data_IF_566776929013
#
_entry.id   IF_566776929013
#
_cell.length_a   1.000
_cell.length_b   1.000
_cell.length_c   1.000
_cell.angle_alpha   90.00
_cell.angle_beta   90.00
_cell.angle_gamma   90.00
#
_symmetry.space_group_name_H-M   'P 1'
#
loop_
_entity.id
_entity.type
_entity.pdbx_description
1 polymer ?
#
# COMPACT_ATOMS: atom_id res chain seq x y z
N UNK A 1 57.84 2.89 -33.95
CA UNK A 1 58.81 3.33 -34.55
C UNK A 1 58.44 4.52 -35.56
N UNK A 2 58.38 5.95 -35.12
CA UNK A 2 57.77 6.63 -36.27
C UNK A 2 56.31 6.91 -36.64
N UNK A 3 55.53 7.98 -37.00
CA UNK A 3 55.78 9.14 -36.35
C UNK A 3 54.85 9.86 -38.04
N UNK A 4 54.06 11.39 -37.80
CA UNK A 4 53.90 12.22 -38.50
C UNK A 4 52.18 11.58 -38.82
N UNK A 5 50.90 12.39 -39.10
CA UNK A 5 50.68 13.92 -39.06
C UNK A 5 49.71 14.20 -39.02
N UNK A 6 48.92 15.67 -38.43
CA UNK A 6 49.03 16.84 -38.56
C UNK A 6 48.17 17.55 -39.47
N UNK A 7 47.01 18.44 -39.69
CA UNK A 7 46.44 19.24 -40.54
C UNK A 7 45.60 19.99 -39.84
N UNK A 8 46.24 21.16 -39.38
CA UNK A 8 45.60 22.93 -39.17
C UNK A 8 44.29 23.75 -39.40
N UNK A 9 43.70 24.38 -38.31
CA UNK A 9 43.06 25.40 -38.50
C UNK A 9 42.12 25.66 -37.27
N UNK A 10 41.98 26.88 -37.01
CA UNK A 10 42.45 28.42 -36.41
C UNK A 10 40.95 28.55 -35.96
N UNK A 11 41.42 29.81 -34.54
CA UNK A 11 40.82 30.92 -34.42
C UNK A 11 39.57 30.81 -34.43
N UNK A 12 38.83 32.00 -33.69
CA UNK A 12 38.75 32.53 -32.20
C UNK A 12 37.25 32.27 -31.26
N UNK A 13 37.43 32.31 -30.24
CA UNK A 13 36.25 32.33 -29.51
C UNK A 13 36.45 32.14 -27.64
N UNK A 14 36.81 32.69 -26.76
CA UNK A 14 36.96 32.59 -25.67
C UNK A 14 35.63 33.03 -24.98
N UNK A 15 34.99 32.53 -24.41
CA UNK A 15 35.18 33.12 -22.73
C UNK A 15 33.91 32.37 -21.83
N UNK A 16 35.05 31.69 -20.63
CA UNK A 16 34.53 30.91 -19.36
C UNK A 16 33.49 29.58 -19.38
N UNK A 17 34.00 28.37 -18.67
CA UNK A 17 33.60 27.12 -18.30
C UNK A 17 32.62 27.61 -17.39
N UNK A 18 31.47 27.12 -17.00
CA UNK A 18 31.12 26.24 -14.96
C UNK A 18 31.46 25.24 -15.41
N UNK A 19 32.57 24.43 -14.57
CA UNK A 19 32.79 23.32 -14.38
C UNK A 19 31.75 22.64 -13.70
N UNK A 20 30.55 21.47 -13.97
CA UNK A 20 30.60 20.42 -13.47
C UNK A 20 31.15 19.35 -13.09
N UNK A 21 31.67 19.03 -12.11
CA UNK A 21 32.23 17.47 -11.77
C UNK A 21 31.91 16.48 -10.77
N UNK A 22 31.32 15.58 -11.59
CA UNK A 22 30.72 14.34 -10.74
C UNK A 22 30.96 13.20 -12.09
N UNK A 23 31.79 12.21 -11.93
CA UNK A 23 31.79 10.88 -11.71
C UNK A 23 30.58 10.43 -12.47
N UNK A 24 31.17 9.23 -13.86
CA UNK A 24 32.04 8.56 -14.18
C UNK A 24 32.14 7.25 -14.36
N UNK A 25 31.42 7.30 -15.69
CA UNK A 25 31.46 5.02 -16.33
C UNK A 25 30.71 5.13 -17.51
N UNK A 26 30.91 4.59 -18.49
CA UNK A 26 30.40 4.78 -19.82
C UNK A 26 29.21 3.73 -19.96
N UNK A 27 28.09 4.30 -20.19
CA UNK A 27 27.12 3.27 -21.34
C UNK A 27 27.90 2.99 -22.70
N UNK A 28 27.59 1.39 -22.80
CA UNK A 28 28.06 0.84 -24.07
C UNK A 28 26.50 1.31 -25.26
N UNK A 29 26.97 1.03 -26.31
CA UNK A 29 26.25 1.24 -27.11
C UNK A 29 24.75 0.42 -27.77
N UNK A 30 23.88 1.15 -27.63
CA UNK A 30 22.46 0.82 -28.26
C UNK A 30 21.93 1.63 -29.58
N UNK A 31 21.82 1.36 -30.73
CA UNK A 31 21.11 1.63 -31.94
C UNK A 31 20.46 2.27 -32.08
N UNK A 32 20.23 3.28 -32.59
CA UNK A 32 19.09 4.43 -33.02
C UNK A 32 17.34 4.02 -33.42
N UNK A 33 16.80 3.16 -33.04
CA UNK A 33 15.24 2.81 -33.23
C UNK A 33 14.49 4.24 -33.20
N UNK A 34 14.36 4.95 -34.47
CA UNK A 34 13.19 6.01 -34.21
C UNK A 34 12.44 6.53 -33.37
N UNK A 35 12.23 7.31 -32.68
CA UNK A 35 11.17 7.98 -31.87
C UNK A 35 10.73 9.90 -32.40
N UNK A 36 9.11 9.71 -33.28
CA UNK A 36 9.79 11.23 -33.03
C UNK A 36 9.47 11.94 -32.12
N UNK A 37 9.46 13.47 -31.75
CA UNK A 37 9.36 14.16 -30.62
C UNK A 37 8.01 14.20 -30.64
N UNK A 38 7.89 13.91 -29.12
CA UNK A 38 6.27 14.47 -28.74
C UNK A 38 5.71 15.71 -29.00
N UNK A 39 4.71 16.19 -29.72
CA UNK A 39 4.12 17.46 -29.74
C UNK A 39 3.43 17.57 -28.57
N UNK A 40 3.49 18.03 -27.90
CA UNK A 40 2.23 19.16 -26.76
C UNK A 40 1.72 19.54 -27.82
N UNK A 41 0.14 18.99 -27.33
CA UNK A 41 -1.03 20.05 -27.99
C UNK A 41 -1.12 21.47 -27.89
N UNK A 42 -1.33 22.29 -29.53
CA UNK A 42 -1.02 23.91 -29.38
C UNK A 42 -2.45 24.01 -28.31
N UNK A 43 -2.58 25.19 -28.10
CA UNK A 43 -3.85 25.96 -27.30
C UNK A 43 -4.89 26.35 -28.43
N UNK A 44 -6.14 26.17 -28.23
CA UNK A 44 -7.13 26.40 -29.22
C UNK A 44 -6.51 27.79 -29.88
N UNK A 45 -7.06 27.98 -31.32
CA UNK A 45 -6.91 29.12 -31.92
C UNK A 45 -7.73 30.72 -32.00
N UNK A 46 -8.67 31.01 -30.88
CA UNK A 46 -9.36 31.90 -30.42
C UNK A 46 -8.71 33.14 -29.57
N UNK A 47 -7.71 33.00 -29.08
CA UNK A 47 -7.24 34.00 -27.77
C UNK A 47 -6.52 34.86 -28.47
N UNK A 48 -7.30 36.50 -28.96
CA UNK A 48 -6.28 37.27 -29.22
C UNK A 48 -5.57 38.21 -28.55
N UNK A 49 -4.26 37.96 -28.59
CA UNK A 49 -3.10 38.83 -27.00
C UNK A 49 -3.45 40.37 -27.74
N UNK A 50 -3.98 41.39 -27.36
CA UNK A 50 -3.71 42.64 -27.85
C UNK A 50 -3.15 43.16 -26.65
N UNK A 51 -2.13 43.63 -27.15
CA UNK A 51 -0.86 44.72 -26.21
C UNK A 51 -1.33 45.95 -25.51
N UNK A 52 -2.30 45.87 -24.44
CA UNK A 52 -2.66 46.86 -23.66
C UNK A 52 -1.44 47.98 -23.12
N UNK A 53 -1.11 49.36 -23.95
CA UNK A 53 0.07 50.07 -22.98
C UNK A 53 -0.05 50.11 -21.92
N UNK A 54 1.22 50.47 -20.71
CA UNK A 54 0.94 50.80 -19.41
C UNK A 54 0.69 49.37 -18.67
N UNK A 55 1.58 49.04 -18.30
CA UNK A 55 1.91 48.40 -17.12
C UNK A 55 0.84 47.75 -16.07
N UNK A 56 1.15 46.24 -15.88
CA UNK A 56 0.69 45.28 -15.24
C UNK A 56 -0.50 44.58 -16.00
N UNK A 57 -0.99 43.48 -15.52
CA UNK A 57 -2.25 42.73 -15.37
C UNK A 57 -2.58 42.30 -16.97
N UNK A 58 -2.65 41.14 -17.43
CA UNK A 58 -3.51 40.70 -18.50
C UNK A 58 -5.21 39.72 -18.07
N UNK A 59 -5.96 39.95 -18.23
CA UNK A 59 -7.13 39.38 -17.81
C UNK A 59 -7.81 38.51 -19.10
N UNK A 60 -8.46 37.77 -18.72
CA UNK A 60 -8.78 36.61 -19.55
C UNK A 60 -10.57 36.67 -18.96
N UNK A 61 -11.36 37.20 -19.58
CA UNK A 61 -12.87 37.24 -19.52
C UNK A 61 -13.55 35.57 -19.73
N UNK A 62 -13.97 34.87 -18.93
CA UNK A 62 -15.18 33.86 -19.31
C UNK A 62 -16.63 34.51 -19.56
N UNK A 63 -17.58 33.95 -20.59
CA UNK A 63 -18.60 34.26 -21.03
C UNK A 63 -19.29 34.34 -20.18
N UNK A 64 -19.36 34.01 -18.67
CA UNK A 64 -20.37 33.92 -17.74
C UNK A 64 -20.33 35.40 -16.42
N UNK A 65 -18.98 36.26 -16.66
CA UNK A 65 -18.90 37.77 -16.33
C UNK A 65 -18.14 38.02 -14.89
N UNK A 66 -17.73 36.76 -14.55
CA UNK A 66 -17.70 36.77 -13.10
C UNK A 66 -15.62 37.01 -13.27
N UNK A 67 -15.37 38.27 -12.33
CA UNK A 67 -13.73 38.23 -12.15
C UNK A 67 -13.51 37.32 -11.41
N UNK A 68 -11.93 36.21 -11.59
CA UNK A 68 -11.30 35.95 -11.14
C UNK A 68 -10.17 36.10 -11.11
N UNK A 69 -8.74 36.40 -10.18
CA UNK A 69 -7.89 37.27 -9.68
C UNK A 69 -7.00 35.77 -10.41
N UNK A 70 -5.85 35.99 -11.15
CA UNK A 70 -5.10 35.09 -11.92
C UNK A 70 -4.32 34.61 -11.06
N UNK A 71 -4.31 34.34 -9.22
CA UNK A 71 -3.37 33.50 -8.45
C UNK A 71 -3.67 32.21 -8.17
N UNK A 72 -4.88 31.74 -8.76
CA UNK A 72 -5.64 30.61 -8.29
C UNK A 72 -4.36 29.20 -8.62
N UNK A 73 -3.72 29.13 -9.85
CA UNK A 73 -2.65 28.28 -10.37
C UNK A 73 -1.51 28.24 -10.24
N UNK A 74 -1.00 28.95 -9.22
CA UNK A 74 0.35 29.31 -8.52
C UNK A 74 0.95 27.49 -7.88
N UNK A 75 1.84 26.92 -8.34
CA UNK A 75 2.33 25.93 -7.91
C UNK A 75 2.24 25.67 -5.78
N UNK A 76 2.09 27.23 -5.40
CA UNK A 76 2.14 27.31 -3.81
C UNK A 76 1.09 26.90 -3.77
N UNK A 77 -0.75 27.34 -4.11
CA UNK A 77 -2.04 26.75 -4.05
C UNK A 77 -1.66 25.40 -3.98
N UNK A 78 -1.47 24.37 -4.56
CA UNK A 78 -1.55 23.24 -4.80
C UNK A 78 -1.03 22.46 -3.73
N UNK A 79 0.58 22.89 -3.34
CA UNK A 79 1.01 22.51 -2.29
C UNK A 79 0.18 23.07 -0.73
N UNK A 80 -0.20 24.27 -0.83
CA UNK A 80 -0.76 24.90 0.37
C UNK A 80 -2.44 23.78 0.70
N UNK A 81 -3.39 23.70 -0.37
CA UNK A 81 -4.50 22.86 -0.21
C UNK A 81 -3.85 21.37 0.20
N UNK A 82 -2.59 20.30 -0.41
CA UNK A 82 -2.13 19.37 0.07
C UNK A 82 -2.00 19.21 1.71
N UNK A 83 -0.99 20.49 1.84
CA UNK A 83 -0.46 20.69 3.44
C UNK A 83 -1.89 20.96 4.09
N UNK A 84 -2.77 21.66 4.19
CA UNK A 84 -3.98 21.67 5.00
C UNK A 84 -4.77 20.36 4.66
N UNK A 85 -5.19 19.48 3.54
CA UNK A 85 -5.58 18.27 3.49
C UNK A 85 -4.83 17.22 4.51
N UNK A 86 -3.64 17.22 4.79
CA UNK A 86 -2.83 16.67 5.52
C UNK A 86 -3.03 17.19 7.37
N UNK A 87 -3.14 18.50 7.04
CA UNK A 87 -3.10 18.92 8.72
C UNK A 87 -4.54 18.77 9.46
N UNK A 88 -5.79 18.71 8.26
CA UNK A 88 -6.87 18.54 8.94
C UNK A 88 -7.76 17.12 8.94
N UNK A 89 -6.44 16.32 8.72
CA UNK A 89 -7.05 15.01 9.52
C UNK A 89 -5.84 14.54 10.68
N UNK A 90 -5.21 15.42 11.13
CA UNK A 90 -4.57 15.15 12.46
C UNK A 90 -4.61 14.43 13.23
N UNK A 91 -5.89 14.70 14.01
CA UNK A 91 -7.19 14.60 15.06
C UNK A 91 -7.74 13.35 14.98
N UNK A 92 -7.74 12.45 13.98
CA UNK A 92 -8.31 11.04 13.68
C UNK A 92 -8.53 10.51 14.94
N UNK A 93 -9.21 9.84 15.95
CA UNK A 93 -9.18 9.34 16.93
C UNK A 93 -8.86 7.52 16.46
N UNK A 94 -8.49 6.72 17.36
CA UNK A 94 -7.94 5.45 17.32
C UNK A 94 -9.74 4.54 17.30
N UNK A 95 -10.12 3.97 16.52
CA UNK A 95 -10.98 2.73 16.71
C UNK A 95 -11.03 1.41 16.64
N UNK A 96 -11.20 1.29 17.70
CA UNK A 96 -11.42 0.02 18.28
C UNK A 96 -11.99 -0.77 16.77
N UNK A 97 -11.45 -2.09 17.01
CA UNK A 97 -11.81 -3.00 15.64
C UNK A 97 -12.28 -4.49 16.57
N UNK A 98 -13.28 -4.95 15.81
CA UNK A 98 -13.49 -6.41 16.11
C UNK A 98 -13.07 -7.35 16.03
N UNK A 99 -12.06 -7.97 16.30
CA UNK A 99 -11.28 -9.63 15.47
C UNK A 99 -11.36 -10.58 15.88
N UNK A 100 -11.93 -11.40 14.95
CA UNK A 100 -12.15 -13.27 14.81
C UNK A 100 -10.81 -14.02 14.34
N UNK A 101 -10.08 -14.74 15.75
CA UNK A 101 -8.56 -15.55 15.50
C UNK A 101 -8.90 -16.96 15.44
N UNK A 102 -8.52 -17.38 13.99
CA UNK A 102 -8.46 -19.14 13.77
C UNK A 102 -6.95 -19.30 13.85
N UNK A 103 -7.18 -20.52 14.33
CA UNK A 103 -5.73 -21.25 14.32
C UNK A 103 -5.69 -22.76 13.63
N UNK A 104 -5.47 -22.90 12.36
CA UNK A 104 -5.71 -24.32 11.49
C UNK A 104 -4.56 -24.62 11.94
N UNK A 105 -4.75 -26.39 12.62
CA UNK A 105 -3.40 -26.75 13.23
C UNK A 105 -3.58 -28.73 13.87
N UNK A 106 -3.18 -29.46 12.98
CA UNK A 106 -3.92 -31.18 13.17
C UNK A 106 -3.01 -31.48 14.49
N UNK A 107 -2.01 -30.23 15.34
CA UNK A 107 -1.44 -30.75 16.42
C UNK A 107 -1.18 -29.95 17.27
N UNK A 108 -1.97 -28.82 17.47
CA UNK A 108 -1.98 -27.59 18.81
C UNK A 108 -3.25 -27.96 19.20
N UNK A 109 -3.42 -27.73 20.58
CA UNK A 109 -4.45 -27.45 21.10
C UNK A 109 -4.69 -26.14 21.66
N UNK A 110 -5.41 -25.55 22.77
CA UNK A 110 -5.80 -24.66 22.99
C UNK A 110 -4.23 -23.60 23.71
N UNK A 111 -4.11 -24.87 24.88
CA UNK A 111 -2.59 -24.22 25.70
C UNK A 111 -1.26 -24.52 24.66
N UNK A 112 -1.36 -24.60 23.79
CA UNK A 112 0.09 -24.81 23.41
C UNK A 112 0.28 -24.28 21.83
N UNK A 113 -1.43 -23.93 21.27
CA UNK A 113 -1.35 -22.65 20.14
C UNK A 113 -0.59 -21.40 20.44
N UNK A 114 0.53 -21.33 20.87
CA UNK A 114 1.38 -20.00 20.83
C UNK A 114 1.12 -18.52 19.52
N UNK A 115 0.44 -19.27 18.38
CA UNK A 115 0.62 -18.43 17.38
C UNK A 115 -0.57 -17.50 17.18
N UNK A 116 -2.18 -18.37 17.82
CA UNK A 116 -3.01 -17.93 18.27
C UNK A 116 -3.13 -17.11 19.14
N UNK A 117 -2.57 -17.35 20.10
CA UNK A 117 -1.94 -16.69 21.27
C UNK A 117 -1.58 -15.47 21.26
N UNK A 118 -0.88 -15.46 20.64
CA UNK A 118 0.25 -14.19 19.73
C UNK A 118 -0.75 -13.22 19.36
N UNK A 119 -1.36 -13.62 18.26
CA UNK A 119 -3.01 -12.61 17.72
C UNK A 119 -3.78 -12.31 18.60
N UNK A 120 -4.13 -12.76 19.58
CA UNK A 120 -4.68 -12.18 21.10
C UNK A 120 -4.10 -11.32 21.76
N UNK A 121 -2.87 -11.71 21.92
CA UNK A 121 -2.13 -10.40 23.20
C UNK A 121 -1.38 -9.34 21.99
N UNK A 122 -1.04 -9.20 21.11
CA UNK A 122 -1.48 -8.11 19.93
C UNK A 122 -2.34 -7.51 20.04
N UNK A 123 -3.42 -7.96 19.36
CA UNK A 123 -4.73 -7.02 18.96
C UNK A 123 -5.35 -6.16 20.42
N UNK A 124 -5.16 -7.06 21.48
CA UNK A 124 -5.50 -6.39 22.61
C UNK A 124 -4.61 -5.47 23.33
N UNK A 125 -3.34 -5.93 23.27
CA UNK A 125 -2.14 -4.78 23.16
C UNK A 125 -2.75 -3.32 22.14
N UNK A 126 -3.07 -3.35 20.85
CA UNK A 126 -3.61 -2.22 20.23
C UNK A 126 -4.44 -1.57 20.63
N UNK A 127 -5.36 -2.13 21.53
CA UNK A 127 -6.62 -1.99 21.72
C UNK A 127 -7.79 -2.41 21.24
N UNK A 128 -8.06 -3.71 20.01
CA UNK A 128 -9.09 -3.91 19.52
C UNK A 128 -9.38 -5.26 20.56
N UNK A 129 -11.00 -5.46 20.29
CA UNK A 129 -11.11 -6.54 20.55
C UNK A 129 -11.49 -7.94 19.96
N UNK A 130 -11.17 -8.97 21.02
CA UNK A 130 -11.54 -10.24 20.65
C UNK A 130 -13.38 -9.80 20.61
N UNK A 131 -13.18 -10.98 19.48
CA UNK A 131 -15.13 -11.43 19.57
C UNK A 131 -15.00 -13.24 19.61
N UNK A 132 -13.70 -13.96 19.05
CA UNK A 132 -13.83 -14.86 18.79
C UNK A 132 -12.64 -15.59 18.98
N UNK A 133 -12.30 -16.69 19.37
CA UNK A 133 -10.67 -17.57 18.52
C UNK A 133 -11.27 -18.84 18.97
N UNK A 134 -11.17 -19.49 17.70
CA UNK A 134 -11.22 -20.92 17.44
C UNK A 134 -9.70 -21.55 17.32
N UNK A 135 -9.47 -22.88 17.40
CA UNK A 135 -8.75 -23.77 16.66
C UNK A 135 -9.12 -24.48 15.77
N UNK A 136 -8.90 -25.05 14.44
CA UNK A 136 -9.39 -26.22 13.69
C UNK A 136 -8.67 -26.82 13.00
N UNK A 137 -8.77 -28.31 12.73
CA UNK A 137 -7.99 -28.83 12.39
C UNK A 137 -7.98 -28.47 10.43
N UNK A 138 -6.81 -28.90 9.97
CA UNK A 138 -6.55 -28.45 8.40
C UNK A 138 -7.58 -29.21 7.95
N UNK A 139 -8.81 -28.36 7.79
CA UNK A 139 -10.49 -29.45 6.67
C UNK A 139 -10.94 -28.01 5.93
N UNK A 140 -10.96 -28.15 4.70
CA UNK A 140 -11.39 -27.22 3.92
C UNK A 140 -12.38 -26.80 4.35
N UNK A 141 -12.73 -27.85 4.38
CA UNK A 141 -15.05 -27.32 4.66
C UNK A 141 -15.20 -26.48 5.81
N UNK A 142 -14.60 -27.03 7.25
CA UNK A 142 -14.63 -26.49 8.36
C UNK A 142 -14.11 -25.10 8.43
N UNK A 143 -12.87 -24.77 7.92
CA UNK A 143 -12.23 -23.92 7.62
C UNK A 143 -13.51 -22.68 6.95
N UNK A 144 -13.35 -23.06 5.92
CA UNK A 144 -14.75 -22.64 4.79
C UNK A 144 -16.19 -22.23 5.64
N UNK A 145 -16.74 -23.11 6.09
CA UNK A 145 -17.39 -22.89 6.89
C UNK A 145 -17.40 -21.90 7.98
N UNK A 146 -16.16 -21.82 9.12
CA UNK A 146 -16.32 -21.12 9.95
C UNK A 146 -15.95 -19.63 9.71
N UNK A 147 -14.94 -19.13 8.43
CA UNK A 147 -14.44 -18.22 8.00
C UNK A 147 -15.98 -17.41 7.25
N UNK A 148 -16.86 -18.68 6.54
CA UNK A 148 -18.09 -17.74 5.95
C UNK A 148 -19.59 -17.19 6.92
N UNK A 149 -19.29 -17.98 8.08
CA UNK A 149 -20.38 -17.25 9.75
C UNK A 149 -19.41 -15.88 10.08
N UNK A 150 -18.41 -15.53 9.79
CA UNK A 150 -17.83 -14.31 10.16
C UNK A 150 -17.65 -13.32 9.37
N UNK A 151 -17.95 -13.59 8.04
CA UNK A 151 -18.21 -12.96 6.77
C UNK A 151 -19.73 -12.40 7.09
N UNK A 152 -20.16 -13.02 7.37
CA UNK A 152 -22.10 -12.99 7.34
C UNK A 152 -22.11 -12.57 9.11
N UNK A 153 -21.66 -12.37 10.01
CA UNK A 153 -21.76 -11.85 10.87
C UNK A 153 -21.32 -10.30 11.20
N UNK A 154 -22.55 -9.63 11.76
CA UNK A 154 -22.37 -8.10 11.48
C UNK A 154 -21.25 -8.01 12.31
N UNK A 155 -20.70 -8.21 13.46
CA UNK A 155 -20.00 -8.00 14.80
C UNK A 155 -18.23 -8.37 14.17
N UNK A 156 -18.41 -9.17 13.38
CA UNK A 156 -16.49 -9.14 13.00
C UNK A 156 -16.23 -8.27 11.61
N UNK A 157 -14.98 -7.35 12.15
CA UNK A 157 -14.58 -6.84 11.12
C UNK A 157 -13.53 -7.18 10.27
N UNK A 158 -12.51 -7.94 11.51
CA UNK A 158 -11.16 -8.90 10.90
C UNK A 158 -10.94 -9.98 10.99
N UNK A 159 -11.10 -10.70 10.35
CA UNK A 159 -10.39 -12.50 10.56
C UNK A 159 -9.00 -12.52 10.62
N UNK A 160 -8.58 -12.93 11.27
CA UNK A 160 -6.78 -13.40 11.13
C UNK A 160 -6.64 -15.27 11.30
N UNK A 161 -6.29 -15.64 10.27
CA UNK A 161 -6.21 -16.99 10.04
C UNK A 161 -4.54 -17.36 10.38
N UNK A 162 -4.16 -18.62 10.68
CA UNK A 162 -2.94 -18.83 11.13
C UNK A 162 -2.55 -19.98 10.85
N UNK A 163 -1.84 -21.22 9.90
CA UNK A 163 -1.82 -22.21 9.52
C UNK A 163 -2.65 -22.76 8.39
N UNK A 164 -2.48 -23.70 7.70
CA UNK A 164 -2.82 -24.45 6.47
C UNK A 164 -1.92 -23.73 5.47
N UNK A 165 -1.26 -22.90 5.46
CA UNK A 165 -0.84 -22.04 4.06
C UNK A 165 0.68 -22.82 3.53
N UNK A 166 1.13 -24.11 3.58
CA UNK A 166 2.12 -24.99 3.18
C UNK A 166 1.45 -25.16 2.15
N UNK A 167 2.88 -26.45 1.64
CA UNK A 167 2.61 -26.97 0.61
C UNK A 167 1.97 -28.61 0.78
N UNK A 168 2.09 -29.16 1.82
CA UNK A 168 1.81 -30.40 2.12
C UNK A 168 0.39 -30.57 1.19
N UNK A 169 -0.20 -31.87 0.82
CA UNK A 169 -1.39 -32.11 0.58
C UNK A 169 -3.09 -31.53 1.65
N UNK A 170 -2.37 -31.63 2.82
CA UNK A 170 -3.19 -30.86 3.80
C UNK A 170 -3.73 -29.69 3.80
N UNK A 171 -2.50 -28.70 3.91
CA UNK A 171 -2.70 -27.30 3.39
C UNK A 171 -3.63 -26.89 2.71
N UNK A 172 -4.64 -26.55 3.17
CA UNK A 172 -5.70 -25.90 2.61
C UNK A 172 -6.47 -25.02 3.17
N UNK A 173 -5.78 -23.49 3.83
CA UNK A 173 -6.15 -22.35 4.14
C UNK A 173 -6.57 -21.45 2.86
N UNK A 174 -5.81 -21.29 1.85
CA UNK A 174 -5.73 -20.63 0.99
C UNK A 174 -6.96 -21.44 0.00
N UNK A 175 -7.28 -22.75 0.03
CA UNK A 175 -7.93 -22.74 -1.20
C UNK A 175 -9.99 -22.66 -0.30
N UNK A 176 -9.84 -23.01 0.70
CA UNK A 176 -10.99 -22.54 1.76
C UNK A 176 -11.21 -21.35 1.68
N UNK A 177 -10.27 -20.12 1.77
CA UNK A 177 -10.57 -18.75 1.80
C UNK A 177 -11.07 -17.86 0.48
N UNK A 178 -9.85 -18.33 -0.58
CA UNK A 178 -10.03 -17.70 -2.05
C UNK A 178 -11.34 -17.15 -2.25
N UNK A 179 -12.52 -18.41 -2.48
CA UNK A 179 -13.06 -18.43 -3.22
C UNK A 179 -14.45 -17.50 -1.96
N UNK A 180 -14.30 -17.14 -1.13
CA UNK A 180 -15.44 -16.25 0.07
C UNK A 180 -14.72 -15.00 -0.31
N UNK A 181 -13.48 -14.60 -1.17
CA UNK A 181 -13.22 -13.07 -1.26
C UNK A 181 -13.90 -12.30 -2.08
N UNK A 182 -14.35 -11.27 -1.77
CA UNK A 182 -15.19 -10.43 -2.61
C UNK A 182 -14.03 -9.65 -3.72
N UNK A 183 -13.11 -9.45 -3.12
CA UNK A 183 -11.98 -8.90 -3.14
C UNK A 183 -10.27 -9.40 -2.68
N UNK A 184 -9.04 -9.64 -3.68
CA UNK A 184 -8.14 -9.91 -3.06
C UNK A 184 -7.30 -8.89 -3.00
N UNK A 185 -6.07 -8.64 -2.19
CA UNK A 185 -5.65 -8.15 -1.57
C UNK A 185 -3.87 -8.50 -1.77
N UNK A 186 -3.77 -8.38 -3.01
CA UNK A 186 -2.25 -9.38 -3.49
C UNK A 186 -1.36 -8.57 -2.95
N UNK A 187 -1.19 -7.35 -2.53
CA UNK A 187 -0.17 -6.87 -1.93
C UNK A 187 0.15 -7.14 -0.27
N UNK A 188 -1.21 -7.53 0.31
CA UNK A 188 -0.63 -7.86 1.42
C UNK A 188 0.52 -9.13 1.53
N UNK A 189 -0.05 -10.61 0.40
CA UNK A 189 1.16 -11.48 0.01
C UNK A 189 2.20 -11.07 -0.16
N UNK A 190 2.50 -10.24 -1.00
CA UNK A 190 3.54 -9.23 -2.01
C UNK A 190 4.58 -8.86 -0.77
N UNK A 191 4.06 -7.65 0.03
CA UNK A 191 4.87 -7.34 1.31
C UNK A 191 4.53 -8.49 2.48
N UNK A 192 4.04 -9.31 2.90
CA UNK A 192 4.42 -10.28 3.67
C UNK A 192 5.92 -11.06 2.93
N UNK A 193 5.77 -11.32 2.25
CA UNK A 193 7.34 -12.38 1.60
C UNK A 193 8.71 -11.10 1.45
N UNK A 194 8.06 -10.06 0.95
CA UNK A 194 9.01 -9.25 1.02
C UNK A 194 10.13 -8.35 2.51
N UNK A 195 9.03 -8.75 3.27
CA UNK A 195 9.60 -8.59 4.70
C UNK A 195 10.14 -9.33 5.19
N UNK A 196 9.41 -10.72 5.19
CA UNK A 196 10.23 -12.02 5.75
C UNK A 196 11.49 -12.11 4.59
N UNK A 197 12.18 -11.52 3.97
CA UNK A 197 13.61 -12.29 3.55
C UNK A 197 14.42 -11.70 4.38
N UNK A 198 14.74 -10.69 5.06
CA UNK A 198 15.49 -10.61 6.07
C UNK A 198 15.82 -11.83 6.89
N UNK A 199 14.35 -12.81 7.65
CA UNK A 199 14.63 -13.15 8.88
C UNK A 199 14.27 -14.49 8.57
N UNK A 200 13.99 -15.10 7.14
CA UNK A 200 13.78 -16.42 6.92
C UNK A 200 14.55 -16.68 4.88
N UNK A 201 14.67 -15.61 4.45
CA UNK A 201 15.44 -15.61 3.32
C UNK A 201 14.57 -16.42 2.46
N UNK A 202 15.19 -17.29 0.80
CA UNK A 202 14.57 -17.67 0.36
C UNK A 202 13.19 -18.60 0.61
N UNK A 203 13.43 -19.23 1.86
CA UNK A 203 11.89 -20.09 2.46
C UNK A 203 11.24 -19.23 2.27
N UNK A 204 10.32 -17.94 2.18
CA UNK A 204 9.68 -17.04 1.95
C UNK A 204 8.83 -17.87 0.80
N UNK A 205 9.32 -18.06 -0.15
CA UNK A 205 8.71 -18.67 -1.56
C UNK A 205 7.79 -19.95 -0.89
N UNK A 206 7.95 -20.36 0.17
CA UNK A 206 7.12 -21.38 0.72
C UNK A 206 5.97 -21.04 1.74
N UNK A 207 5.66 -19.84 1.71
CA UNK A 207 4.54 -19.03 2.12
C UNK A 207 3.36 -17.90 1.39
N UNK A 208 2.18 -19.00 1.11
CA UNK A 208 1.12 -18.60 0.55
C UNK A 208 0.14 -17.81 1.56
N UNK A 209 0.43 -16.95 1.91
CA UNK A 209 -0.03 -15.76 2.87
C UNK A 209 -0.81 -15.14 1.43
N UNK A 210 -1.84 -15.13 1.85
CA UNK A 210 -3.21 -14.11 1.31
C UNK A 210 -3.89 -13.34 1.90
N UNK A 211 -5.20 -12.22 1.56
CA UNK A 211 -5.46 -11.43 2.50
C UNK A 211 -6.99 -10.96 1.63
N UNK A 212 -7.76 -10.54 1.75
CA UNK A 212 -9.19 -9.92 0.97
C UNK A 212 -10.13 -9.60 1.51
N UNK A 213 -11.13 -8.94 0.65
CA UNK A 213 -12.12 -8.04 1.33
C UNK A 213 -13.40 -8.88 1.76
N UNK A 214 -14.38 -9.41 2.07
CA UNK A 214 -15.69 -10.23 1.87
C UNK A 214 -16.77 -9.44 2.36
N UNK A 215 -18.14 -9.19 2.26
CA UNK A 215 -18.55 -8.30 2.72
C UNK A 215 -18.33 -7.10 3.86
N UNK A 216 -17.46 -6.56 4.02
CA UNK A 216 -16.87 -5.49 4.38
C UNK A 216 -15.92 -6.00 5.78
N UNK A 217 -15.63 -7.18 5.37
CA UNK A 217 -14.43 -7.83 6.59
C UNK A 217 -13.20 -8.32 5.76
N UNK A 218 -12.44 -7.87 6.36
CA UNK A 218 -11.02 -8.38 6.28
C UNK A 218 -10.45 -9.56 6.75
N UNK A 219 -9.99 -10.34 5.45
CA UNK A 219 -9.79 -11.66 6.06
C UNK A 219 -8.02 -11.78 5.52
N UNK A 220 -7.66 -12.45 6.57
CA UNK A 220 -5.84 -12.47 6.46
C UNK A 220 -5.34 -13.85 6.76
N UNK A 221 -5.03 -14.56 5.43
CA UNK A 221 -4.14 -15.95 5.68
C UNK A 221 -2.83 -15.92 5.80
N UNK A 222 -2.07 -16.25 6.98
CA UNK A 222 -0.52 -16.28 7.46
C UNK A 222 -0.13 -17.97 8.21
N UNK A 223 1.17 -18.15 7.54
CA UNK A 223 1.92 -19.39 8.32
C UNK A 223 1.48 -19.41 9.52
N UNK A 224 1.78 -21.17 9.97
CA UNK A 224 1.61 -21.48 11.09
C UNK A 224 2.65 -20.84 12.62
N UNK A 225 3.72 -20.40 11.64
CA UNK A 225 4.74 -20.09 12.84
C UNK A 225 4.94 -18.70 13.40
N UNK A 226 4.53 -18.62 14.54
CA UNK A 226 4.79 -17.45 15.73
C UNK A 226 5.86 -16.35 15.29
N UNK A 227 6.72 -16.22 14.83
CA UNK A 227 7.35 -15.46 13.72
C UNK A 227 6.66 -14.84 13.37
N UNK A 228 6.04 -15.84 11.33
CA UNK A 228 5.43 -14.93 10.48
C UNK A 228 3.89 -14.23 10.87
N UNK A 229 3.44 -14.62 12.06
CA UNK A 229 2.51 -13.97 13.05
C UNK A 229 2.67 -12.62 13.37
N UNK A 230 4.19 -12.67 14.55
CA UNK A 230 4.83 -11.93 14.78
C UNK A 230 4.97 -10.58 13.30
N UNK A 231 5.77 -10.89 12.12
CA UNK A 231 6.46 -10.30 11.06
C UNK A 231 5.17 -9.84 10.60
N UNK A 232 4.25 -10.44 9.83
CA UNK A 232 2.93 -9.82 9.48
C UNK A 232 2.04 -8.56 10.83
N UNK A 233 2.07 -9.05 11.99
CA UNK A 233 1.16 -7.94 12.96
C UNK A 233 1.97 -6.65 12.73
N UNK A 234 3.37 -6.97 13.60
CA UNK A 234 4.26 -5.80 13.81
C UNK A 234 4.84 -5.36 12.45
N UNK A 235 4.65 -5.66 11.03
CA UNK A 235 5.25 -5.09 9.78
C UNK A 235 3.92 -5.10 9.07
N UNK A 236 2.71 -5.22 8.79
CA UNK A 236 1.69 -4.75 8.27
C UNK A 236 0.21 -4.45 8.88
N UNK A 237 0.06 -5.53 10.00
CA UNK A 237 -1.53 -5.51 10.38
C UNK A 237 -1.60 -4.24 11.28
N UNK A 238 -0.75 -4.13 12.80
CA UNK A 238 -0.89 -3.38 13.50
C UNK A 238 -0.73 -1.72 13.05
N UNK A 239 -0.29 -1.40 11.68
CA UNK A 239 -0.30 -0.34 10.78
C UNK A 239 -1.81 -0.21 10.18
N UNK A 240 -1.89 -1.18 9.49
CA UNK A 240 -3.41 -1.15 8.28
C UNK A 240 -4.78 -1.49 9.44
N UNK A 241 -4.55 -1.66 10.45
CA UNK A 241 -5.77 -1.72 11.13
C UNK A 241 -5.57 -0.46 12.20
N UNK A 242 -4.85 0.60 12.36
CA UNK A 242 -5.04 1.85 12.66
C UNK A 242 -5.86 2.49 12.27
N UNK A 243 -6.93 3.77 12.38
CA UNK A 243 -7.49 4.13 11.60
C UNK A 243 -7.04 5.27 11.50
N UNK A 244 -5.43 5.60 12.25
CA UNK A 244 -4.69 6.78 12.31
C UNK A 244 -3.48 7.04 11.70
N UNK A 245 -3.48 5.95 10.67
CA UNK A 245 -2.79 5.30 10.14
C UNK A 245 -2.53 6.48 8.43
N UNK A 246 -1.49 6.58 7.97
CA UNK A 246 -0.94 7.33 6.69
C UNK A 246 -0.12 7.06 5.51
N UNK A 247 -0.77 7.22 4.44
CA UNK A 247 -1.83 7.47 3.39
C UNK A 247 -3.36 7.22 3.64
N UNK A 248 -3.51 5.85 4.06
CA UNK A 248 -4.56 4.95 3.93
C UNK A 248 -4.13 4.05 4.82
N UNK A 249 -5.49 3.12 5.69
CA UNK A 249 -5.98 2.04 5.98
C UNK A 249 -6.74 1.11 6.12
N UNK A 250 -6.98 0.24 6.40
CA UNK A 250 -8.83 -0.55 6.03
C UNK A 250 -9.78 -0.35 6.95
N UNK A 251 -9.76 0.93 7.40
CA UNK A 251 -10.58 0.80 9.00
C UNK A 251 -12.27 1.56 8.47
N UNK A 252 -11.68 3.00 7.21
CA UNK A 252 -12.73 2.88 6.47
C UNK A 252 -13.91 2.19 5.50
N UNK A 253 -12.60 0.84 5.48
CA UNK A 253 -13.93 -0.01 3.93
C UNK A 253 -14.14 -0.92 5.16
N UNK A 254 -14.53 -0.98 6.31
CA UNK A 254 -14.92 -2.26 7.37
C UNK A 254 -16.20 -2.41 7.30
N UNK A 255 -17.00 -3.28 7.57
CA UNK A 255 -18.61 -2.69 8.04
C UNK A 255 -18.45 -2.10 9.08
N UNK A 256 -19.42 -1.22 9.56
CA UNK A 256 -19.21 -0.71 11.17
C UNK A 256 -20.44 -1.69 12.24
N UNK A 257 -19.85 -1.54 12.98
CA UNK A 257 -19.82 -2.28 14.44
C UNK A 257 -20.14 -1.86 15.42
N UNK A 258 -20.92 -2.05 16.37
CA UNK A 258 -20.94 -1.31 18.03
C UNK A 258 -19.46 -2.17 18.43
N UNK A 259 -18.65 -1.14 18.72
CA UNK A 259 -17.33 -2.07 19.74
C UNK A 259 -18.03 -3.37 20.73
N UNK A 260 -17.28 -3.96 20.47
CA UNK A 260 -17.46 -5.15 21.80
C UNK A 260 -17.33 -4.65 22.97
N UNK A 261 -18.51 -4.14 24.11
CA UNK A 261 -18.15 -4.28 25.46
C UNK A 261 -17.77 -5.21 26.06
N UNK A 262 -16.41 -4.86 26.74
CA UNK A 262 -15.83 -5.75 27.61
C UNK A 262 -16.84 -5.85 29.05
N UNK A 263 -17.55 -7.78 28.54
CA UNK A 263 -17.94 -8.15 29.60
C UNK A 263 -17.30 -8.25 30.83
N UNK A 264 -17.32 -7.13 31.75
CA UNK A 264 -16.51 -7.27 33.44
C UNK A 264 -17.17 -8.59 34.37
#
# INVERSE_FOLDING_TARGET
MRLQEMIRSSVSGRVRRCRCWIIGSPCHSISPLSRPPMRWPRPPASSRIEQGGNGAEAFIRDSAGSEKECCDITPACFLNNRIEAMKAKADTPFVPLNIAVLTVSDTRTRETDTSGQMFVDRLTEAGHGLIERVLLKDDLYKIRAQVATWIADEQVQVVLITGGTGFTGRDSTPEAVACLLDKQVDGFGELFRQISVPDIGTSTIQSRALAGLSNGTLVCCLPGSTNAVRTAWDGILAEQLDSRFRPCNFVPHLKQAEPCATRG
#
